data_IF_559665453261
#
_entry.id   IF_559665453261
#
_cell.length_a   1.000
_cell.length_b   1.000
_cell.length_c   1.000
_cell.angle_alpha   90.00
_cell.angle_beta   90.00
_cell.angle_gamma   90.00
#
_symmetry.space_group_name_H-M   'P 1'
#
loop_
_entity.id
_entity.type
_entity.pdbx_description
1 polymer ?
#
# COMPACT_ATOMS: atom_id res chain seq x y z
N UNK A 1 39.07 -18.26 25.07
CA UNK A 1 39.53 -17.22 24.84
C UNK A 1 39.86 -17.23 23.06
N UNK A 2 39.12 -17.39 22.04
CA UNK A 2 39.14 -17.68 20.72
C UNK A 2 38.94 -16.47 20.13
N UNK A 3 40.11 -15.85 19.53
CA UNK A 3 40.52 -15.10 18.42
C UNK A 3 40.30 -15.70 17.27
N UNK A 4 39.65 -15.50 16.82
CA UNK A 4 39.26 -16.19 15.18
C UNK A 4 39.85 -15.23 14.43
N UNK A 5 40.86 -14.98 13.82
CA UNK A 5 41.31 -14.63 12.67
C UNK A 5 40.11 -14.32 11.74
N UNK A 6 40.07 -13.24 11.05
CA UNK A 6 38.91 -12.46 10.05
C UNK A 6 39.60 -12.63 8.83
N UNK A 7 40.63 -12.46 8.68
CA UNK A 7 41.71 -11.88 7.81
C UNK A 7 42.12 -13.72 6.61
N UNK A 8 41.71 -15.02 6.97
CA UNK A 8 42.46 -15.81 6.28
C UNK A 8 41.12 -16.44 5.35
N UNK A 9 41.26 -16.95 4.04
CA UNK A 9 41.00 -16.74 3.09
C UNK A 9 39.60 -18.38 3.07
N UNK A 10 38.74 -18.26 3.98
CA UNK A 10 37.32 -19.30 4.53
C UNK A 10 36.10 -18.72 3.91
N UNK A 11 36.32 -18.01 2.67
CA UNK A 11 35.04 -17.54 2.04
C UNK A 11 34.07 -19.00 2.28
N UNK A 12 33.30 -18.83 2.96
CA UNK A 12 32.13 -19.98 2.74
C UNK A 12 31.40 -20.13 0.82
N UNK A 13 31.87 -21.18 0.95
CA UNK A 13 31.14 -21.52 -0.79
C UNK A 13 29.80 -20.70 -1.15
N UNK A 14 29.66 -20.18 -2.67
CA UNK A 14 28.19 -19.36 -2.11
C UNK A 14 27.43 -20.08 -2.07
N UNK A 15 26.53 -20.07 -1.08
CA UNK A 15 25.02 -20.93 -0.51
C UNK A 15 24.15 -20.20 -1.60
N UNK A 16 23.00 -21.36 -2.29
CA UNK A 16 22.01 -20.37 -2.89
C UNK A 16 21.49 -20.26 -2.26
N UNK A 17 20.59 -18.83 -2.47
CA UNK A 17 19.45 -18.47 -1.72
C UNK A 17 18.72 -17.69 -2.58
N UNK A 18 17.29 -17.90 -1.86
CA UNK A 18 16.35 -17.14 -2.65
C UNK A 18 16.10 -16.30 -1.87
N UNK A 19 15.93 -14.62 -2.63
CA UNK A 19 15.25 -13.84 -1.46
C UNK A 19 13.57 -13.65 -2.53
N UNK A 20 13.00 -13.70 -1.72
CA UNK A 20 11.76 -13.66 -1.34
C UNK A 20 11.61 -11.60 -0.91
N UNK A 21 10.60 -11.16 -2.19
CA UNK A 21 10.95 -9.40 -1.91
C UNK A 21 9.23 -9.29 -2.36
N UNK A 22 9.12 -8.86 -0.90
CA UNK A 22 7.56 -8.03 -0.62
C UNK A 22 7.73 -6.59 -0.16
N UNK A 23 7.03 -6.06 -1.50
CA UNK A 23 7.48 -4.19 -1.44
C UNK A 23 6.04 -3.39 -0.48
N UNK A 24 5.31 -4.51 0.53
CA UNK A 24 4.50 -3.96 1.56
C UNK A 24 4.48 -2.82 2.02
N UNK A 25 5.76 -2.80 3.30
CA UNK A 25 5.44 -2.22 3.59
C UNK A 25 6.54 -0.62 2.88
N UNK A 26 6.96 -1.01 1.85
CA UNK A 26 7.77 0.16 0.96
C UNK A 26 6.18 1.13 0.55
N UNK A 27 5.26 0.02 0.13
CA UNK A 27 4.37 1.13 -0.52
C UNK A 27 3.74 1.91 0.86
N UNK A 28 3.29 1.62 1.77
CA UNK A 28 2.88 1.79 2.97
C UNK A 28 3.79 3.22 3.42
N UNK A 29 5.34 3.06 3.59
CA UNK A 29 6.02 3.90 3.52
C UNK A 29 6.25 5.61 2.60
N UNK A 30 5.94 4.85 1.18
CA UNK A 30 5.95 5.72 0.34
C UNK A 30 4.43 6.52 0.24
N UNK A 31 3.47 5.65 0.70
CA UNK A 31 2.26 6.27 0.98
C UNK A 31 2.07 7.68 2.08
N UNK A 32 2.53 7.21 2.88
CA UNK A 32 2.81 8.73 4.02
C UNK A 32 3.98 9.85 4.09
N UNK A 33 5.03 9.28 3.27
CA UNK A 33 5.61 10.16 2.69
C UNK A 33 5.54 11.28 1.82
N UNK A 34 4.59 10.41 0.64
CA UNK A 34 3.97 11.25 -0.19
C UNK A 34 2.66 12.03 -0.11
N UNK A 35 1.98 11.81 1.14
CA UNK A 35 1.21 12.36 1.63
C UNK A 35 1.61 13.67 2.37
N UNK A 36 2.85 13.08 3.20
CA UNK A 36 3.53 14.54 4.10
C UNK A 36 3.78 15.39 3.27
N UNK A 37 4.35 15.11 2.32
CA UNK A 37 4.77 16.05 1.11
C UNK A 37 3.84 16.66 0.43
N UNK A 38 2.70 15.99 0.05
CA UNK A 38 1.93 17.26 -0.62
C UNK A 38 1.06 17.89 0.76
N UNK A 39 1.03 17.50 1.69
CA UNK A 39 0.71 18.49 3.17
C UNK A 39 1.50 19.83 2.76
N UNK A 40 2.84 19.55 3.00
CA UNK A 40 3.88 20.80 2.78
C UNK A 40 3.86 21.36 1.30
N UNK A 41 3.85 20.83 0.64
CA UNK A 41 3.84 20.93 -0.87
C UNK A 41 3.60 22.68 -1.38
N UNK A 42 4.03 23.62 -1.82
CA UNK A 42 3.32 25.09 -2.23
C UNK A 42 3.73 24.65 -3.59
N UNK A 43 2.21 25.60 -3.61
CA UNK A 43 1.14 25.58 -5.35
C UNK A 43 0.79 23.92 -5.21
N UNK A 44 -0.19 24.62 -6.35
CA UNK A 44 -1.40 23.21 -6.29
C UNK A 44 -0.49 22.01 -7.39
N UNK A 45 0.63 22.46 -8.34
CA UNK A 45 1.05 21.20 -9.34
C UNK A 45 1.84 20.44 -8.30
N UNK A 46 2.77 20.75 -7.38
CA UNK A 46 3.33 19.97 -6.19
C UNK A 46 2.72 19.08 -5.33
N UNK A 47 1.97 19.99 -5.19
CA UNK A 47 0.46 18.96 -4.14
C UNK A 47 0.04 17.76 -4.80
N UNK A 48 -0.68 18.20 -6.02
CA UNK A 48 -1.43 17.24 -6.29
C UNK A 48 -0.42 16.06 -7.12
N UNK A 49 1.04 16.59 -7.21
CA UNK A 49 1.75 15.02 -7.83
C UNK A 49 1.97 14.11 -6.80
N UNK A 50 2.13 14.90 -5.86
CA UNK A 50 2.78 13.99 -4.34
C UNK A 50 1.50 13.17 -3.64
N UNK A 51 -0.29 13.87 -4.15
CA UNK A 51 -0.94 13.54 -3.68
C UNK A 51 -1.59 12.25 -4.73
N UNK A 52 -1.14 11.78 -5.79
CA UNK A 52 -1.13 10.99 -6.65
C UNK A 52 -0.67 9.98 -6.41
N UNK A 53 0.76 10.29 -5.95
CA UNK A 53 1.55 9.27 -5.83
C UNK A 53 1.08 8.46 -4.38
N UNK A 54 0.89 9.02 -3.74
CA UNK A 54 0.28 8.75 -2.29
C UNK A 54 -1.00 7.85 -2.36
N UNK A 55 -2.13 8.70 -3.14
CA UNK A 55 -3.01 7.31 -3.46
C UNK A 55 -2.70 6.33 -4.45
N UNK A 56 -1.83 6.17 -5.17
CA UNK A 56 -1.41 4.77 -5.68
C UNK A 56 -0.56 3.75 -5.33
N UNK A 57 0.19 4.43 -4.37
CA UNK A 57 0.94 3.77 -3.52
C UNK A 57 0.15 2.75 -2.12
N UNK A 58 -1.00 4.14 -1.76
CA UNK A 58 -1.97 3.29 -0.98
C UNK A 58 -2.77 2.11 -1.44
N UNK A 59 -3.63 2.14 -2.89
CA UNK A 59 -3.69 1.19 -3.56
C UNK A 59 -2.39 -0.26 -3.70
N UNK A 60 -1.50 0.14 -4.04
CA UNK A 60 -0.61 -0.71 -4.40
C UNK A 60 -0.28 -1.59 -3.39
N UNK A 61 -0.03 -1.20 -1.83
CA UNK A 61 0.02 -1.85 -0.57
C UNK A 61 -1.40 -2.67 -0.09
N UNK A 62 -2.31 -2.54 -0.57
CA UNK A 62 -3.68 -3.74 -0.50
C UNK A 62 -3.45 -4.89 -1.45
N UNK A 63 -2.63 -4.38 -2.70
CA UNK A 63 -2.68 -5.66 -3.73
C UNK A 63 -1.39 -6.53 -3.23
N UNK A 64 -0.54 -5.36 -2.38
CA UNK A 64 0.90 -6.09 -2.18
C UNK A 64 0.09 -7.74 -1.38
N UNK A 65 -0.78 -6.82 -0.09
CA UNK A 65 -0.98 -7.51 1.11
C UNK A 65 -1.45 -9.11 0.34
N UNK A 66 -2.78 -8.54 -0.43
CA UNK A 66 -3.38 -9.60 -1.03
C UNK A 66 -2.07 -10.65 -1.79
N UNK A 67 -1.16 -10.31 -2.54
CA UNK A 67 -0.35 -11.16 -3.48
C UNK A 67 0.78 -11.91 -1.74
N UNK A 68 1.11 -11.04 -0.92
CA UNK A 68 1.55 -11.92 -0.20
C UNK A 68 0.78 -12.92 0.93
N UNK A 69 -0.43 -12.66 0.75
CA UNK A 69 -1.41 -13.86 1.37
C UNK A 69 -1.29 -15.09 0.70
N UNK A 70 -1.55 -14.85 -0.83
CA UNK A 70 -1.22 -15.60 -1.81
C UNK A 70 -0.28 -16.65 -2.00
N UNK A 71 0.60 -15.70 -1.59
CA UNK A 71 1.91 -16.56 -1.54
C UNK A 71 1.76 -17.72 -0.42
N UNK A 72 1.71 -17.07 0.67
CA UNK A 72 1.75 -17.71 2.04
C UNK A 72 1.45 -19.21 2.11
N UNK A 73 0.11 -19.54 1.34
CA UNK A 73 -0.91 -20.48 0.94
C UNK A 73 0.46 -21.75 0.56
N UNK A 74 1.75 -21.34 0.02
CA UNK A 74 2.62 -22.46 -1.12
C UNK A 74 1.27 -23.28 -1.88
N UNK A 75 0.13 -23.14 -2.38
CA UNK A 75 0.18 -23.84 -3.26
C UNK A 75 0.43 -24.52 -4.43
N UNK A 76 0.38 -25.70 -5.15
CA UNK A 76 1.14 -25.76 -6.09
C UNK A 76 0.89 -24.67 -7.46
N UNK A 77 2.04 -24.88 -8.23
CA UNK A 77 2.16 -24.19 -9.17
C UNK A 77 0.87 -23.92 -10.16
N UNK A 78 0.41 -24.79 -10.34
CA UNK A 78 -1.19 -24.38 -11.67
C UNK A 78 -2.13 -24.02 -10.40
N UNK A 79 -2.42 -24.58 -9.29
CA UNK A 79 -3.28 -23.81 -8.49
C UNK A 79 -2.74 -22.53 -7.77
N UNK A 80 -1.55 -21.80 -7.87
CA UNK A 80 -1.43 -20.75 -7.24
C UNK A 80 -1.72 -19.69 -9.07
N UNK A 81 -1.41 -20.50 -10.18
CA UNK A 81 -1.67 -19.60 -11.25
C UNK A 81 -3.05 -18.82 -11.54
N UNK A 82 -3.87 -20.11 -10.75
CA UNK A 82 -5.49 -19.44 -10.71
C UNK A 82 -5.70 -18.62 -9.69
N UNK A 83 -4.90 -18.96 -8.78
CA UNK A 83 -4.93 -18.08 -7.33
C UNK A 83 -4.70 -17.04 -7.57
N UNK A 84 -3.29 -16.07 -8.36
CA UNK A 84 -2.45 -15.25 -8.74
C UNK A 84 -3.84 -14.30 -9.72
N UNK A 85 -4.27 -14.79 -10.10
CA UNK A 85 -5.73 -13.74 -11.27
C UNK A 85 -6.57 -13.14 -10.63
N UNK A 86 -6.54 -13.82 -9.09
CA UNK A 86 -7.69 -13.27 -8.68
C UNK A 86 -7.56 -11.93 -8.35
N UNK A 87 -8.84 -10.92 -7.99
CA UNK A 87 -9.20 -9.82 -7.61
C UNK A 87 -8.35 -9.73 -5.93
N UNK A 88 -7.87 -8.38 -6.09
CA UNK A 88 -7.58 -8.39 -4.66
C UNK A 88 -7.79 -8.48 -3.07
N UNK A 89 -9.64 -8.35 -3.53
CA UNK A 89 -10.45 -8.68 -2.29
C UNK A 89 -11.04 -10.32 -2.27
N UNK A 90 -11.20 -10.68 -2.95
CA UNK A 90 -10.82 -12.43 -3.68
C UNK A 90 -9.56 -13.31 -3.29
N UNK A 91 -8.81 -12.90 -3.68
CA UNK A 91 -7.70 -13.02 -3.12
C UNK A 91 -7.13 -13.33 -1.31
N UNK A 92 -7.69 -12.51 -0.40
CA UNK A 92 -7.69 -12.17 0.78
C UNK A 92 -8.79 -13.26 1.43
N UNK A 93 -9.82 -13.37 0.68
CA UNK A 93 -11.28 -13.90 1.14
C UNK A 93 -10.29 -15.53 0.52
N UNK A 94 -9.60 -16.46 -0.53
CA UNK A 94 -9.25 -17.32 -0.42
C UNK A 94 -8.15 -17.36 0.92
N UNK A 95 -7.42 -16.49 0.93
CA UNK A 95 -6.44 -16.66 2.24
C UNK A 95 -7.52 -17.47 3.73
N UNK A 96 -8.85 -16.48 3.47
CA UNK A 96 -9.04 -16.93 5.09
C UNK A 96 -9.83 -18.12 5.36
N UNK A 97 -10.10 -18.55 3.60
CA UNK A 97 -10.98 -19.92 3.37
C UNK A 97 -9.80 -21.00 3.52
N UNK A 98 -8.90 -20.89 3.01
CA UNK A 98 -7.59 -22.27 2.86
C UNK A 98 -7.16 -22.20 3.95
N UNK A 99 -7.24 -20.79 5.08
CA UNK A 99 -6.52 -21.11 6.63
C UNK A 99 -7.23 -21.97 7.17
N UNK A 100 -8.44 -21.44 7.45
CA UNK A 100 -9.85 -21.54 8.12
C UNK A 100 -9.84 -20.62 9.01
N UNK A 101 -9.72 -19.23 8.58
CA UNK A 101 -9.87 -18.08 9.51
C UNK A 101 -11.27 -17.57 9.26
N UNK A 102 -12.03 -16.80 10.40
CA UNK A 102 -13.16 -16.26 10.33
C UNK A 102 -13.13 -14.99 10.22
N UNK A 103 -14.17 -13.88 10.34
CA UNK A 103 -14.10 -12.42 10.14
C UNK A 103 -13.73 -12.06 8.75
N UNK A 104 -13.46 -12.27 8.23
CA UNK A 104 -13.21 -11.23 6.45
C UNK A 104 -14.13 -11.47 6.05
N UNK A 105 -15.06 -10.25 4.99
CA UNK A 105 -16.51 -10.06 4.72
C UNK A 105 -15.97 -9.16 3.59
N UNK A 106 -16.19 -9.60 2.17
CA UNK A 106 -16.66 -8.49 1.62
C UNK A 106 -17.07 -7.05 1.23
N UNK A 107 -17.92 -7.49 2.42
CA UNK A 107 -19.41 -6.95 2.32
C UNK A 107 -19.81 -5.36 3.41
N UNK A 108 -18.53 -5.16 4.32
CA UNK A 108 -18.24 -4.51 4.94
C UNK A 108 -17.94 -3.19 4.47
N UNK A 109 -18.65 -1.97 5.45
CA UNK A 109 -18.04 -0.90 4.69
C UNK A 109 -16.33 -0.88 4.09
N UNK A 110 -15.59 -0.96 5.52
CA UNK A 110 -13.79 -1.23 5.08
C UNK A 110 -13.79 -1.68 3.84
N UNK A 111 -14.47 -3.05 3.46
CA UNK A 111 -14.07 -3.74 2.17
C UNK A 111 -14.54 -3.15 0.58
N UNK A 112 -15.78 -2.53 1.31
CA UNK A 112 -15.91 -1.78 -0.09
C UNK A 112 -15.65 -0.24 -0.05
N UNK A 113 -15.08 0.38 1.02
CA UNK A 113 -13.74 1.31 0.51
C UNK A 113 -13.00 1.21 -0.11
N UNK A 114 -11.76 -0.58 0.26
CA UNK A 114 -11.00 -0.52 -0.49
C UNK A 114 -11.14 -1.17 -1.33
N UNK A 115 -12.19 -1.65 -2.21
CA UNK A 115 -12.72 -2.03 -3.40
C UNK A 115 -12.60 -0.91 -4.03
N UNK A 116 -13.32 0.23 -3.91
CA UNK A 116 -13.01 1.56 -5.00
C UNK A 116 -11.61 2.11 -4.63
N UNK A 117 -11.39 1.94 -3.59
CA UNK A 117 -9.32 2.38 -3.53
C UNK A 117 -8.84 1.85 -4.68
N UNK A 118 -8.76 0.46 -4.87
CA UNK A 118 -8.55 -0.37 -5.65
C UNK A 118 -8.79 0.08 -7.52
N UNK A 119 -9.89 0.32 -7.62
CA UNK A 119 -10.70 0.72 -8.85
C UNK A 119 -10.22 1.88 -9.26
N UNK A 120 -9.68 3.03 -8.36
CA UNK A 120 -9.15 4.38 -8.39
C UNK A 120 -7.92 4.01 -9.20
N UNK A 121 -6.98 3.11 -8.37
CA UNK A 121 -6.01 2.43 -8.71
C UNK A 121 -5.67 2.17 -10.95
N UNK A 122 -6.77 1.28 -10.86
CA UNK A 122 -7.49 0.61 -11.93
C UNK A 122 -6.94 1.81 -13.19
N UNK A 123 -8.35 2.44 -12.74
CA UNK A 123 -8.41 3.89 -13.84
C UNK A 123 -7.52 4.68 -13.70
N UNK A 124 -6.41 4.92 -12.98
CA UNK A 124 -5.29 5.86 -12.62
C UNK A 124 -4.07 4.91 -14.13
N UNK A 125 -3.69 3.87 -14.05
CA UNK A 125 -2.77 2.60 -14.47
C UNK A 125 -3.65 3.18 -16.35
N UNK A 126 -4.80 2.64 -16.42
CA UNK A 126 -5.79 2.47 -17.56
C UNK A 126 -6.94 4.19 -18.04
N UNK A 127 -6.08 4.93 -18.19
CA UNK A 127 -6.43 5.87 -18.24
C UNK A 127 -7.63 6.12 -19.36
N UNK A 128 -9.13 6.22 -19.44
CA UNK A 128 -9.89 6.52 -20.28
C UNK A 128 -10.30 7.80 -20.43
N UNK A 129 -9.70 8.26 -21.77
CA UNK A 129 -10.43 10.19 -22.03
C UNK A 129 -11.19 10.18 -22.00
N UNK A 130 -12.56 10.67 -21.03
CA UNK A 130 -13.26 11.11 -20.50
C UNK A 130 -14.55 12.53 -20.65
N UNK A 131 -14.94 12.83 -21.58
CA UNK A 131 -15.31 14.41 -21.63
C UNK A 131 -15.73 14.64 -20.52
N UNK A 132 -15.46 15.63 -19.34
CA UNK A 132 -16.00 16.33 -18.26
C UNK A 132 -16.45 17.76 -18.98
N UNK A 133 -17.86 18.25 -18.51
CA UNK A 133 -18.26 19.29 -18.40
C UNK A 133 -17.62 20.69 -18.07
N UNK A 134 -17.35 21.47 -19.03
CA UNK A 134 -16.49 22.90 -17.90
C UNK A 134 -17.19 24.05 -18.90
N UNK A 135 -17.80 24.53 -17.53
CA UNK A 135 -18.49 26.43 -18.29
C UNK A 135 -17.01 27.35 -17.48
N UNK A 136 -17.10 27.82 -18.90
CA UNK A 136 -15.96 28.85 -19.17
C UNK A 136 -16.86 30.19 -18.75
N UNK A 137 -16.52 30.85 -18.34
CA UNK A 137 -16.70 32.67 -17.90
C UNK A 137 -16.39 33.51 -19.04
N UNK A 138 -16.70 34.94 -18.96
CA UNK A 138 -16.30 35.75 -19.83
C UNK A 138 -14.94 36.07 -19.27
N UNK A 139 -14.11 36.72 -19.92
CA UNK A 139 -13.06 37.36 -19.60
C UNK A 139 -12.94 38.19 -18.69
N UNK A 140 -11.93 37.80 -17.97
CA UNK A 140 -11.39 38.92 -16.81
C UNK A 140 -10.03 39.16 -16.88
N UNK A 141 -10.35 40.47 -16.50
CA UNK A 141 -9.22 41.27 -16.61
C UNK A 141 -8.31 40.78 -15.16
N UNK A 142 -7.16 40.72 -15.41
CA UNK A 142 -6.18 39.90 -14.25
C UNK A 142 -4.96 40.54 -13.70
N UNK A 143 -4.93 42.13 -13.95
CA UNK A 143 -3.83 42.70 -14.17
C UNK A 143 -2.71 43.20 -15.41
N UNK A 144 -2.06 41.86 -15.11
CA UNK A 144 -1.26 42.08 -16.43
C UNK A 144 -1.34 40.64 -17.19
N UNK A 145 -2.58 40.21 -17.42
CA UNK A 145 -2.93 39.42 -17.96
C UNK A 145 -4.27 39.33 -18.30
N UNK A 146 -5.13 37.95 -19.13
CA UNK A 146 -6.74 38.22 -19.25
C UNK A 146 -6.40 36.86 -19.01
N UNK A 147 -7.57 36.36 -17.94
CA UNK A 147 -8.17 35.44 -17.28
C UNK A 147 -9.02 34.62 -18.09
N UNK A 148 -9.61 33.49 -18.21
CA UNK A 148 -10.65 32.94 -18.68
C UNK A 148 -11.06 32.21 -17.50
N UNK A 149 -12.21 32.02 -16.18
CA UNK A 149 -12.40 31.71 -15.57
C UNK A 149 -13.14 30.49 -15.89
N UNK A 150 -12.83 28.87 -15.03
CA UNK A 150 -13.17 27.50 -15.87
C UNK A 150 -13.49 26.90 -14.47
N UNK A 151 -15.24 26.86 -14.38
CA UNK A 151 -15.95 25.96 -13.51
C UNK A 151 -15.87 24.47 -14.30
N UNK A 152 -15.05 23.65 -13.51
CA UNK A 152 -15.32 22.06 -13.89
C UNK A 152 -16.46 21.15 -12.68
N UNK A 153 -17.48 20.65 -13.10
CA UNK A 153 -17.87 19.69 -12.34
C UNK A 153 -16.92 18.47 -11.96
N UNK A 154 -16.54 18.39 -10.73
CA UNK A 154 -15.92 17.02 -10.53
C UNK A 154 -16.66 16.20 -9.69
N UNK A 155 -17.31 14.78 -10.75
CA UNK A 155 -17.87 13.50 -10.24
C UNK A 155 -16.71 13.21 -9.11
N UNK A 156 -17.32 12.67 -8.24
CA UNK A 156 -16.84 12.18 -6.90
C UNK A 156 -16.78 10.17 -6.91
N UNK A 157 -15.72 9.60 -6.75
CA UNK A 157 -16.21 8.21 -6.06
C UNK A 157 -16.70 7.92 -4.68
N UNK A 158 -18.33 7.43 -4.87
CA UNK A 158 -19.11 7.35 -3.93
C UNK A 158 -18.73 7.05 -2.72
N UNK A 159 -17.87 6.17 -2.33
CA UNK A 159 -17.48 5.50 -1.31
C UNK A 159 -16.24 6.73 -0.68
N UNK A 160 -15.28 6.85 -1.14
CA UNK A 160 -14.12 7.71 -0.77
C UNK A 160 -14.61 9.03 -0.53
N UNK A 161 -15.56 9.59 -1.83
CA UNK A 161 -15.47 10.85 -1.80
C UNK A 161 -14.55 11.37 -2.71
N UNK A 162 -13.21 11.01 -3.46
CA UNK A 162 -12.13 11.26 -4.45
C UNK A 162 -12.62 12.01 -5.39
N UNK A 163 -12.55 13.06 -5.92
CA UNK A 163 -12.70 13.49 -7.63
C UNK A 163 -12.00 11.99 -8.49
N UNK A 164 -12.99 12.12 -9.46
CA UNK A 164 -12.73 10.84 -10.20
C UNK A 164 -11.52 11.43 -11.33
N UNK A 165 -11.87 12.73 -11.85
CA UNK A 165 -10.55 13.44 -12.39
C UNK A 165 -9.15 13.43 -11.37
N UNK A 166 -7.72 12.88 -12.07
CA UNK A 166 -6.70 12.65 -11.05
C UNK A 166 -5.57 13.91 -11.64
N UNK A 167 -6.38 15.04 -11.97
CA UNK A 167 -5.68 16.01 -12.10
C UNK A 167 -6.18 16.99 -10.51
N UNK A 168 -7.63 16.47 -10.29
CA UNK A 168 -7.86 17.37 -8.72
C UNK A 168 -7.72 16.66 -7.76
N UNK A 169 -6.94 15.84 -7.70
CA UNK A 169 -6.47 15.36 -6.25
C UNK A 169 -5.57 16.06 -5.27
N UNK A 170 -5.88 15.94 -4.13
CA UNK A 170 -4.88 17.22 -3.46
C UNK A 170 -4.66 16.22 -2.43
N UNK A 171 -3.71 16.80 -1.25
CA UNK A 171 -3.62 16.68 0.01
C UNK A 171 -4.93 16.08 0.55
N UNK A 172 -5.86 16.52 0.68
CA UNK A 172 -7.27 15.69 1.60
C UNK A 172 -7.58 14.34 0.99
N UNK A 173 -7.42 14.12 -0.49
CA UNK A 173 -7.68 13.29 -1.29
C UNK A 173 -6.97 12.06 -1.09
N UNK A 174 -5.72 12.05 -0.92
CA UNK A 174 -4.58 11.68 -0.71
C UNK A 174 -4.74 10.89 1.04
N UNK A 175 -5.48 11.80 2.13
CA UNK A 175 -5.47 11.35 3.29
C UNK A 175 -6.76 10.24 3.54
N UNK A 176 -6.98 10.84 2.49
CA UNK A 176 -9.09 9.46 2.53
C UNK A 176 -8.02 8.09 1.48
N UNK A 177 -7.22 8.18 0.93
CA UNK A 177 -6.98 6.62 0.44
C UNK A 177 -6.16 6.80 1.69
N UNK A 178 -5.09 7.31 2.39
CA UNK A 178 -4.72 6.14 2.93
C UNK A 178 -5.47 5.79 3.94
N UNK A 179 -5.99 6.51 5.01
CA UNK A 179 -7.05 6.08 5.35
C UNK A 179 -7.94 4.69 5.50
N UNK A 180 -8.33 4.67 3.92
CA UNK A 180 -8.99 3.73 3.61
C UNK A 180 -7.81 2.31 3.84
N UNK A 181 -7.10 2.87 3.28
CA UNK A 181 -5.89 1.59 2.78
C UNK A 181 -5.78 0.66 4.53
N UNK A 182 -5.61 1.95 5.12
CA UNK A 182 -4.85 1.57 6.57
C UNK A 182 -6.05 1.00 7.48
N UNK A 183 -7.38 1.26 7.52
CA UNK A 183 -8.08 0.70 8.04
C UNK A 183 -8.45 -0.58 7.63
N UNK A 184 -8.38 -0.64 6.14
CA UNK A 184 -8.22 -2.07 5.79
C UNK A 184 -7.15 -2.85 6.21
N UNK A 185 -5.88 -1.96 5.93
CA UNK A 185 -4.68 -3.55 6.55
C UNK A 185 -5.08 -3.73 8.19
N UNK A 186 -5.41 -2.72 8.78
CA UNK A 186 -5.90 -3.00 10.13
C UNK A 186 -7.23 -4.22 10.66
N UNK A 187 -8.04 -4.37 9.07
CA UNK A 187 -8.99 -5.08 9.41
C UNK A 187 -8.64 -6.07 9.47
N UNK A 188 -7.83 -6.75 8.32
CA UNK A 188 -7.86 -7.64 7.60
C UNK A 188 -6.49 -8.43 8.57
N UNK A 189 -4.93 -7.90 9.50
CA UNK A 189 -4.53 -7.66 9.92
C UNK A 189 -4.90 -8.57 11.48
N UNK A 190 -5.43 -7.70 11.78
CA UNK A 190 -6.26 -7.80 13.27
C UNK A 190 -6.62 -8.83 13.30
N UNK A 191 -7.38 -9.41 12.33
CA UNK A 191 -7.97 -11.04 12.30
C UNK A 191 -7.36 -11.94 11.81
N UNK A 192 -5.78 -11.96 11.57
CA UNK A 192 -4.77 -12.60 10.93
C UNK A 192 -4.42 -13.46 12.48
N UNK A 193 -3.97 -12.08 12.79
CA UNK A 193 -3.53 -12.29 14.43
C UNK A 193 -4.02 -13.01 15.14
N UNK A 194 -5.35 -12.83 15.73
CA UNK A 194 -6.56 -13.02 16.51
C UNK A 194 -6.88 -14.75 16.49
N UNK A 195 -6.13 -14.86 15.29
CA UNK A 195 -5.83 -16.34 15.06
C UNK A 195 -4.56 -17.24 15.35
N UNK A 196 -3.34 -16.40 15.62
CA UNK A 196 -2.57 -16.34 16.84
C UNK A 196 -1.31 -17.73 15.76
N UNK A 197 -1.96 -18.05 14.13
CA UNK A 197 -1.03 -18.82 13.44
C UNK A 197 0.19 -18.43 12.28
N UNK A 198 -0.32 -16.73 12.42
CA UNK A 198 0.93 -16.19 11.63
C UNK A 198 1.80 -15.16 12.60
N UNK A 199 3.08 -15.60 12.09
CA UNK A 199 3.53 -14.16 12.28
C UNK A 199 3.31 -13.45 11.24
N UNK A 200 3.15 -11.95 11.47
CA UNK A 200 2.55 -11.32 10.29
C UNK A 200 4.11 -10.13 9.77
N UNK A 201 4.83 -10.11 10.63
CA UNK A 201 6.39 -9.58 10.39
C UNK A 201 7.19 -10.84 8.86
N UNK A 202 6.80 -12.02 10.03
CA UNK A 202 6.85 -12.81 9.14
C UNK A 202 5.90 -12.58 7.38
N UNK A 203 4.72 -12.40 7.31
CA UNK A 203 3.90 -12.51 6.23
C UNK A 203 4.25 -11.72 5.30
N UNK A 204 4.83 -10.33 6.53
CA UNK A 204 5.00 -8.97 4.90
C UNK A 204 6.32 -8.83 4.73
N UNK A 205 7.24 -9.00 5.44
CA UNK A 205 8.31 -8.75 5.22
C UNK A 205 8.99 -9.60 4.04
N UNK A 206 9.88 -8.61 3.48
CA UNK A 206 11.60 -8.93 2.61
C UNK A 206 11.89 -9.66 3.47
N UNK A 207 12.42 -11.21 2.54
CA UNK A 207 13.19 -12.24 3.52
C UNK A 207 14.27 -12.93 2.31
N UNK A 208 15.28 -13.06 3.03
CA UNK A 208 16.49 -14.49 2.23
C UNK A 208 16.13 -15.50 2.84
N UNK A 209 15.91 -16.58 2.00
CA UNK A 209 15.92 -18.07 2.59
C UNK A 209 17.35 -18.80 2.23
N UNK A 210 18.18 -19.08 2.87
CA UNK A 210 19.15 -20.03 2.77
C UNK A 210 19.16 -21.22 2.80
N UNK A 211 19.21 -22.30 2.13
CA UNK A 211 19.25 -23.35 2.30
C UNK A 211 18.49 -24.07 4.00
N UNK A 212 17.70 -25.40 3.54
CA UNK A 212 16.39 -25.34 4.29
C UNK A 212 16.33 -24.80 5.76
N UNK A 213 17.24 -24.68 6.39
CA UNK A 213 17.67 -24.39 7.94
C UNK A 213 17.67 -23.12 8.33
N UNK A 214 17.69 -22.15 7.52
CA UNK A 214 18.27 -20.36 8.05
C UNK A 214 17.85 -19.80 7.30
N UNK A 215 17.06 -18.61 7.75
CA UNK A 215 16.11 -17.64 7.29
C UNK A 215 17.09 -16.55 8.12
N UNK A 216 17.27 -15.71 6.89
CA UNK A 216 17.55 -13.97 7.68
C UNK A 216 16.64 -13.20 6.68
N UNK A 217 16.22 -12.53 7.91
CA UNK A 217 15.42 -11.06 7.42
C UNK A 217 16.32 -9.94 7.56
N UNK A 218 16.34 -9.12 6.41
CA UNK A 218 16.52 -8.06 6.01
C UNK A 218 16.31 -6.90 7.15
N UNK A 219 17.04 -6.36 7.87
CA UNK A 219 16.41 -4.93 8.67
C UNK A 219 16.03 -4.27 7.74
N UNK A 220 14.52 -3.24 8.06
CA UNK A 220 14.26 -2.09 7.40
C UNK A 220 15.25 -1.07 7.86
N UNK A 221 15.26 -0.51 7.01
CA UNK A 221 15.89 1.65 6.69
C UNK A 221 15.51 2.12 7.63
N UNK A 222 16.30 2.85 8.67
CA UNK A 222 15.96 3.76 10.21
C UNK A 222 14.78 4.70 8.99
N UNK A 223 15.10 5.62 7.98
CA UNK A 223 13.80 6.29 7.38
C UNK A 223 12.60 5.81 6.97
N UNK A 224 12.77 4.41 6.36
CA UNK A 224 11.45 3.37 6.37
C UNK A 224 10.79 3.34 8.17
N UNK A 225 11.75 2.76 8.87
CA UNK A 225 11.18 3.21 10.21
C UNK A 225 10.22 3.95 10.52
N UNK A 226 11.32 5.50 10.23
CA UNK A 226 10.86 6.44 11.09
C UNK A 226 9.07 7.12 10.31
N UNK A 227 9.27 6.59 8.87
CA UNK A 227 7.84 7.15 8.02
C UNK A 227 6.36 5.86 8.31
N UNK A 228 6.87 4.49 8.97
CA UNK A 228 5.80 3.67 9.41
C UNK A 228 5.28 3.92 10.89
N UNK A 229 6.30 4.70 11.48
CA UNK A 229 6.04 4.97 13.31
C UNK A 229 5.26 6.19 12.82
N UNK A 230 5.13 6.82 11.62
CA UNK A 230 3.75 8.20 11.20
C UNK A 230 2.90 7.50 10.76
N UNK A 231 2.58 6.24 10.68
CA UNK A 231 0.95 5.30 10.51
C UNK A 231 -0.04 5.65 11.65
N UNK A 232 1.01 5.75 12.83
CA UNK A 232 0.22 5.70 13.91
C UNK A 232 -1.19 7.39 13.83
N UNK A 233 -0.37 8.00 13.33
CA UNK A 233 -1.38 9.49 13.20
C UNK A 233 -2.23 9.51 12.17
N UNK A 234 -2.57 8.17 10.91
CA UNK A 234 -3.60 8.21 10.50
C UNK A 234 -4.19 7.12 10.73
N UNK A 235 -3.93 6.20 11.82
CA UNK A 235 -4.92 5.34 12.79
C UNK A 235 -4.64 3.26 12.01
N UNK A 236 -3.03 3.81 11.26
CA UNK A 236 -2.65 2.11 11.47
C UNK A 236 -1.76 1.94 12.58
N UNK A 237 -2.27 1.30 13.47
CA UNK A 237 -1.62 1.03 14.88
C UNK A 237 -0.75 0.01 14.72
N UNK A 238 0.71 -0.07 14.12
CA UNK A 238 1.52 -1.03 14.18
C UNK A 238 1.56 -1.89 15.76
N UNK A 239 1.58 -1.65 16.47
CA UNK A 239 1.70 -1.52 18.23
C UNK A 239 0.82 -2.34 18.31
N UNK A 240 -0.24 -1.76 18.17
CA UNK A 240 -1.95 -3.51 18.08
C UNK A 240 -1.65 -4.75 17.48
N UNK A 241 -0.75 -4.16 16.39
CA UNK A 241 -0.19 -5.18 15.22
C UNK A 241 0.78 -6.23 15.70
N UNK A 242 1.54 -6.16 16.84
CA UNK A 242 2.49 -6.74 17.03
C UNK A 242 3.94 -6.47 16.13
N UNK A 243 3.37 -5.43 15.19
CA UNK A 243 4.82 -5.46 14.22
C UNK A 243 5.84 -4.31 14.62
N UNK A 244 5.55 -3.40 15.76
CA UNK A 244 6.47 -2.51 16.02
C UNK A 244 7.72 -2.90 16.69
N UNK A 245 7.82 -4.47 17.57
CA UNK A 245 9.16 -4.79 17.94
C UNK A 245 10.00 -5.44 16.53
N UNK A 246 9.58 -5.04 14.88
CA UNK A 246 9.92 -5.75 14.05
C UNK A 246 10.65 -4.54 13.53
N UNK A 247 10.04 -2.97 13.83
CA UNK A 247 10.14 -1.66 13.33
C UNK A 247 11.35 -1.16 14.02
N UNK A 248 11.70 -2.08 15.08
CA UNK A 248 13.09 -1.39 16.15
C UNK A 248 12.62 -0.81 17.09
#
# INVERSE_FOLDING_TARGET
>A
MYKKDISGENSWPPLPAQHQYSPFFDFLADALFQHRQAVEADGHFARNRFSRAAVIASALSVECLANCLIFNLKLPAEEFKDADRLRPLDKIARFFKDENLTGFSKGVRTSQRCRELLKIRDAFVHPKNTPNAAVLDSLKDAGESWAIPISIELPLWPLLGIPLPTFAWDSKSSAVALEAAFRFHHYVLSKIQEAARHDLAVLLASRMKLDEKLSLLMPLDDSLIGELRAANDYGLHLDNLGLSAWLG
#
